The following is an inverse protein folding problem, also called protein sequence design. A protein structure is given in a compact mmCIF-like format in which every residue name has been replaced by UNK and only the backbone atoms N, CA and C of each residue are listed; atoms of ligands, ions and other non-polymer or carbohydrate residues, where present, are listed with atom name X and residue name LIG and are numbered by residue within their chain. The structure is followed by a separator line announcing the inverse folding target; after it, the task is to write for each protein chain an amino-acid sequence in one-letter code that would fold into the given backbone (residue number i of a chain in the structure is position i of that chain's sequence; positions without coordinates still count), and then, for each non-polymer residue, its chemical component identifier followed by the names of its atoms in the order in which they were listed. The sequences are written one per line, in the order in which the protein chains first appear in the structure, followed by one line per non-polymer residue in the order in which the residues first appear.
data_IF_530707323286
#
_entry.id   IF_530707323286
#
_cell.length_a   1.000
_cell.length_b   1.000
_cell.length_c   1.000
_cell.angle_alpha   90.00
_cell.angle_beta   90.00
_cell.angle_gamma   90.00
#
_symmetry.space_group_name_H-M   'P 1'
#
loop_
_entity.id
_entity.type
_entity.pdbx_description
1 polymer ?
#
# COMPACT_ATOMS: atom_id res chain seq x y z
N UNK A 1 20.93 -22.73 10.73
CA UNK A 1 19.55 -22.14 10.48
C UNK A 1 20.11 -20.73 10.56
N UNK A 2 20.40 -20.44 12.00
CA UNK A 2 20.42 -18.34 12.61
C UNK A 2 21.33 -17.98 12.26
N UNK A 3 22.67 -18.77 12.37
CA UNK A 3 24.36 -18.28 11.62
C UNK A 3 23.76 -17.84 10.46
N UNK A 4 23.33 -18.69 9.35
CA UNK A 4 22.98 -18.48 8.29
C UNK A 4 22.19 -17.30 7.91
N UNK A 5 20.93 -17.04 8.33
CA UNK A 5 20.37 -15.53 8.12
C UNK A 5 21.38 -14.58 8.50
N UNK A 6 21.84 -14.45 9.97
CA UNK A 6 22.74 -13.52 10.32
C UNK A 6 23.56 -13.05 9.22
N UNK A 7 24.25 -13.86 9.10
CA UNK A 7 25.58 -13.62 7.84
C UNK A 7 24.64 -13.24 6.73
N UNK A 8 23.37 -13.80 5.83
CA UNK A 8 23.58 -13.17 4.96
C UNK A 8 22.87 -11.98 5.04
N UNK A 9 21.84 -11.27 6.11
CA UNK A 9 22.01 -10.20 6.59
C UNK A 9 22.71 -8.97 6.57
N UNK A 10 23.91 -9.68 7.45
CA UNK A 10 25.02 -8.85 7.57
C UNK A 10 25.89 -8.36 5.93
N UNK A 11 25.73 -9.15 5.42
CA UNK A 11 25.88 -8.61 3.51
C UNK A 11 25.32 -7.81 3.11
N UNK A 12 24.25 -7.67 3.54
CA UNK A 12 22.69 -6.64 2.57
C UNK A 12 23.00 -5.25 3.80
N UNK A 13 22.87 -5.35 5.06
CA UNK A 13 23.06 -4.47 5.79
C UNK A 13 24.18 -3.39 5.72
N UNK A 14 25.80 -4.12 5.23
CA UNK A 14 27.15 -3.60 5.18
C UNK A 14 26.95 -2.75 3.74
N UNK A 15 26.58 -3.28 2.84
CA UNK A 15 26.51 -2.66 1.89
C UNK A 15 26.49 -1.53 1.59
N UNK A 16 26.95 -0.65 0.44
CA UNK A 16 26.81 0.88 0.80
C UNK A 16 25.51 1.36 -0.02
N UNK A 17 25.13 0.24 -0.90
CA UNK A 17 23.70 0.58 -1.58
C UNK A 17 22.73 0.06 -0.50
N UNK A 18 22.66 -0.27 1.08
CA UNK A 18 21.93 -0.21 1.65
C UNK A 18 21.42 1.25 2.10
N UNK A 19 22.23 1.56 2.83
CA UNK A 19 22.44 3.38 2.87
C UNK A 19 21.72 4.38 1.90
N UNK A 20 22.31 3.75 0.42
CA UNK A 20 21.47 4.72 -0.71
C UNK A 20 19.92 4.35 -0.48
N UNK A 21 19.68 3.06 -0.51
CA UNK A 21 18.39 3.11 -0.76
C UNK A 21 17.35 3.70 0.57
N UNK A 22 18.20 3.57 1.93
CA UNK A 22 17.14 4.76 3.00
C UNK A 22 17.60 5.95 2.38
N UNK A 23 18.42 6.10 1.75
CA UNK A 23 18.72 8.10 1.83
C UNK A 23 17.57 8.33 0.62
N UNK A 24 17.17 7.09 -0.29
CA UNK A 24 16.55 7.51 -1.40
C UNK A 24 15.10 7.64 -1.30
N UNK A 25 14.69 6.50 -0.39
CA UNK A 25 13.00 6.60 0.47
C UNK A 25 12.79 7.56 1.19
N UNK A 26 13.74 8.06 2.09
CA UNK A 26 13.31 9.60 2.26
C UNK A 26 13.79 10.48 2.00
N UNK A 27 14.21 10.65 0.97
CA UNK A 27 14.38 11.61 -0.33
C UNK A 27 12.91 11.72 -0.91
N UNK A 28 12.19 10.72 -1.52
CA UNK A 28 11.22 10.28 -2.11
C UNK A 28 9.84 10.50 -1.01
N UNK A 29 10.26 10.32 0.11
CA UNK A 29 9.15 10.44 0.92
C UNK A 29 9.13 12.59 1.18
N UNK A 30 9.67 12.96 1.00
CA UNK A 30 9.94 14.19 1.31
C UNK A 30 9.68 14.95 0.02
N UNK A 31 9.88 14.56 -1.05
CA UNK A 31 9.60 15.32 -2.46
C UNK A 31 7.71 14.93 -2.82
N UNK A 32 7.04 13.64 -2.06
CA UNK A 32 5.63 13.50 -1.86
C UNK A 32 5.51 13.69 -1.70
N UNK A 33 5.89 14.53 -0.41
CA UNK A 33 5.04 15.67 0.76
C UNK A 33 5.23 16.99 0.33
N UNK A 34 6.07 17.52 0.15
CA UNK A 34 6.40 18.94 -1.12
C UNK A 34 5.49 18.78 -1.96
N UNK A 35 5.35 17.84 -2.92
CA UNK A 35 4.51 17.93 -3.46
C UNK A 35 2.93 17.74 -3.47
N UNK A 36 2.43 17.41 -2.50
CA UNK A 36 1.38 17.39 -2.20
C UNK A 36 0.84 18.92 -1.34
N UNK A 37 1.98 19.18 -0.72
CA UNK A 37 1.79 20.71 0.07
C UNK A 37 1.39 21.86 -1.05
N UNK A 38 2.38 21.30 -2.08
CA UNK A 38 2.25 22.60 -3.28
C UNK A 38 0.76 22.61 -4.05
N UNK A 39 0.08 20.94 -4.24
CA UNK A 39 -0.67 20.91 -5.15
C UNK A 39 -2.41 20.93 -3.94
N UNK A 40 -1.80 21.19 -2.54
CA UNK A 40 -3.22 21.75 -1.53
C UNK A 40 -3.42 23.37 -1.44
N UNK A 41 -2.63 23.88 -1.64
CA UNK A 41 -2.36 25.56 -2.09
C UNK A 41 -3.79 26.03 -2.74
N UNK A 42 -4.28 25.26 -3.71
CA UNK A 42 -5.36 25.44 -4.24
C UNK A 42 -6.95 25.36 -3.80
N UNK A 43 -7.11 26.93 -3.71
CA UNK A 43 -8.46 27.08 -2.95
C UNK A 43 -9.64 26.21 -4.08
N UNK A 44 -10.40 25.62 -3.24
CA UNK A 44 -11.75 25.01 -3.74
C UNK A 44 -12.65 25.87 -4.35
N UNK A 45 -13.26 25.32 -5.90
CA UNK A 45 -14.20 26.26 -6.30
C UNK A 45 -15.30 25.12 -6.61
N UNK A 46 -16.49 25.78 -6.30
CA UNK A 46 -18.05 25.33 -6.40
C UNK A 46 -19.12 25.88 -6.83
N UNK A 47 -20.09 25.04 -7.92
CA UNK A 47 -20.86 25.82 -8.70
C UNK A 47 -22.01 26.05 -8.04
N UNK A 48 -22.72 26.78 -8.31
CA UNK A 48 -24.41 26.96 -7.46
C UNK A 48 -25.13 27.41 -8.91
N UNK A 49 -26.24 27.01 -8.78
CA UNK A 49 -27.22 27.70 -9.56
C UNK A 49 -27.92 29.12 -8.73
N UNK A 50 -27.50 30.13 -9.72
CA UNK A 50 -28.20 31.33 -9.14
C UNK A 50 -29.04 31.95 -10.11
N UNK A 51 -30.16 32.14 -10.02
CA UNK A 51 -31.40 32.95 -11.44
C UNK A 51 -31.38 32.07 -12.45
N UNK A 52 -31.50 30.53 -12.56
CA UNK A 52 -30.88 29.86 -13.57
C UNK A 52 -29.71 29.45 -14.26
N UNK A 53 -28.77 30.23 -14.01
CA UNK A 53 -27.82 30.00 -14.59
C UNK A 53 -26.66 29.55 -13.73
N UNK A 54 -25.64 28.36 -13.59
CA UNK A 54 -24.70 27.79 -13.24
C UNK A 54 -23.62 29.07 -12.91
N UNK A 55 -23.21 29.50 -11.41
CA UNK A 55 -22.02 30.49 -11.57
C UNK A 55 -21.11 29.74 -10.40
N UNK A 56 -19.70 29.72 -11.01
CA UNK A 56 -18.36 29.01 -10.25
C UNK A 56 -18.10 30.21 -9.07
N UNK A 57 -18.22 29.68 -8.38
CA UNK A 57 -17.61 30.41 -6.65
C UNK A 57 -16.63 29.96 -6.29
N UNK A 58 -15.87 30.50 -5.26
CA UNK A 58 -14.57 29.81 -4.70
C UNK A 58 -14.86 30.20 -3.14
N UNK A 59 -14.11 28.82 -2.94
CA UNK A 59 -14.17 29.09 -1.50
C UNK A 59 -13.56 29.90 -0.58
N UNK A 60 -14.02 30.88 0.49
CA UNK A 60 -13.04 31.51 1.23
C UNK A 60 -11.76 30.36 1.80
N UNK A 61 -10.70 31.24 1.31
CA UNK A 61 -8.90 30.60 1.94
C UNK A 61 -9.39 30.19 3.60
N UNK A 62 -8.97 29.19 4.59
CA UNK A 62 -9.45 28.76 5.43
C UNK A 62 -10.45 28.31 6.64
N UNK A 63 -11.87 28.29 5.48
CA UNK A 63 -12.97 27.86 5.70
C UNK A 63 -12.75 26.64 5.62
N UNK A 64 -13.36 25.25 6.18
CA UNK A 64 -13.29 24.31 5.87
C UNK A 64 -14.35 23.55 5.25
N UNK A 65 -13.99 22.59 4.14
CA UNK A 65 -14.64 21.90 3.19
C UNK A 65 -15.00 20.39 3.58
N UNK A 66 -16.07 20.40 4.55
CA UNK A 66 -16.46 18.72 4.95
C UNK A 66 -17.07 18.08 3.52
N UNK A 67 -17.72 18.72 2.99
CA UNK A 67 -18.70 17.78 1.73
C UNK A 67 -19.52 18.94 1.30
N UNK A 68 -20.17 18.12 0.35
CA UNK A 68 -21.13 19.47 -0.40
C UNK A 68 -22.84 19.11 -0.08
N UNK A 69 -23.85 19.76 -0.12
CA UNK A 69 -24.84 19.45 0.27
C UNK A 69 -25.78 18.91 -1.27
N UNK A 70 -27.05 18.70 -1.06
CA UNK A 70 -27.78 17.65 -1.91
C UNK A 70 -27.82 19.18 -3.46
N UNK A 71 -28.12 20.46 -3.07
CA UNK A 71 -27.79 21.17 -3.81
C UNK A 71 -26.24 22.19 -4.44
N UNK A 72 -25.82 21.03 -3.64
CA UNK A 72 -24.15 21.74 -4.06
C UNK A 72 -23.15 22.49 -3.36
N UNK A 73 -23.77 23.16 -2.30
CA UNK A 73 -23.29 24.44 -1.94
C UNK A 73 -22.67 23.50 -0.93
N UNK A 74 -21.14 23.79 -0.34
CA UNK A 74 -20.12 23.66 0.35
C UNK A 74 -20.73 23.54 2.27
N UNK A 75 -20.39 22.59 2.32
CA UNK A 75 -20.66 22.29 4.25
C UNK A 75 -19.60 22.60 4.89
N UNK A 76 -19.58 23.83 5.28
CA UNK A 76 -18.39 24.52 6.32
C UNK A 76 -18.29 24.05 7.67
N UNK A 77 -19.51 23.91 8.87
CA UNK A 77 -19.53 23.34 9.94
C UNK A 77 -19.85 21.89 10.41
N UNK A 78 -18.78 21.71 11.34
CA UNK A 78 -18.98 20.02 11.01
C UNK A 78 -19.98 19.49 11.81
N UNK A 79 -20.82 20.14 12.61
CA UNK A 79 -22.20 19.37 12.85
C UNK A 79 -23.24 19.62 12.00
N UNK A 80 -23.03 20.79 10.69
CA UNK A 80 -23.61 20.20 9.81
C UNK A 80 -23.59 18.85 8.53
N UNK A 81 -21.87 19.08 8.67
CA UNK A 81 -21.40 17.78 8.48
C UNK A 81 -21.84 16.23 8.48
N UNK A 82 -21.63 16.44 10.07
CA UNK A 82 -22.21 15.25 10.72
C UNK A 82 -23.67 14.92 10.69
N UNK A 83 -24.60 16.11 10.64
CA UNK A 83 -25.96 15.54 10.22
C UNK A 83 -26.38 15.19 8.97
N UNK A 84 -25.94 15.64 8.44
CA UNK A 84 -25.63 15.26 6.91
C UNK A 84 -25.51 14.14 6.30
N UNK A 85 -24.21 13.24 7.28
CA UNK A 85 -23.75 12.13 7.18
C UNK A 85 -24.72 11.09 7.52
N UNK A 86 -25.47 11.68 8.43
CA UNK A 86 -26.09 10.88 9.01
C UNK A 86 -27.67 10.57 8.56
N UNK A 87 -27.97 11.56 7.85
CA UNK A 87 -29.31 11.60 7.09
C UNK A 87 -28.86 10.56 5.74
N UNK A 88 -27.56 10.69 5.08
CA UNK A 88 -27.15 9.85 4.31
C UNK A 88 -26.89 8.96 4.74
N UNK A 89 -26.71 8.30 5.88
CA UNK A 89 -26.85 7.17 6.32
C UNK A 89 -27.66 6.13 6.36
N UNK A 90 -28.97 7.19 7.15
CA UNK A 90 -30.62 6.50 6.87
C UNK A 90 -30.67 6.45 6.38
N UNK A 91 -30.66 6.69 5.01
CA UNK A 91 -31.00 6.71 3.16
C UNK A 91 -30.51 5.39 2.77
N UNK A 92 -29.36 5.36 2.87
CA UNK A 92 -28.71 4.15 2.97
C UNK A 92 -29.24 2.73 3.37
N UNK A 93 -29.12 2.97 4.80
CA UNK A 93 -29.48 1.82 5.58
C UNK A 93 -31.00 1.07 5.30
N UNK A 94 -32.06 2.38 4.30
CA UNK A 94 -33.15 2.18 4.17
C UNK A 94 -33.33 1.52 2.85
N UNK A 95 -32.74 1.50 2.05
CA UNK A 95 -32.20 0.46 0.52
C UNK A 95 -31.79 -0.68 1.04
N UNK A 96 -32.69 -1.66 0.03
CA UNK A 96 -31.94 -3.15 0.33
C UNK A 96 -30.21 -3.29 0.47
N UNK A 97 -29.84 -3.46 1.77
CA UNK A 97 -28.59 -4.23 2.15
C UNK A 97 -27.97 -4.90 1.17
N UNK A 98 -28.66 -5.82 0.65
CA UNK A 98 -28.18 -6.60 -0.54
C UNK A 98 -27.83 -6.02 -1.72
N UNK A 99 -28.60 -4.91 -2.20
CA UNK A 99 -28.16 -4.37 -3.74
C UNK A 99 -27.09 -3.59 -3.31
N UNK A 100 -26.81 -3.04 -2.55
CA UNK A 100 -26.04 -1.88 -2.30
C UNK A 100 -24.70 -1.63 -1.11
N UNK A 101 -24.30 -3.20 -0.61
CA UNK A 101 -23.95 -2.83 0.52
C UNK A 101 -22.70 -2.00 0.52
N UNK A 102 -21.84 -1.41 -0.85
CA UNK A 102 -21.10 -0.60 -0.80
C UNK A 102 -21.58 0.87 -0.46
N UNK A 103 -22.68 1.60 -0.86
CA UNK A 103 -23.26 3.00 -0.10
C UNK A 103 -23.14 2.57 1.22
N UNK A 104 -24.04 1.42 1.79
CA UNK A 104 -24.13 1.79 2.84
C UNK A 104 -22.31 1.92 4.06
N UNK A 105 -21.97 1.02 3.42
CA UNK A 105 -20.81 1.10 4.11
C UNK A 105 -19.78 2.24 3.68
N UNK A 106 -19.91 3.16 3.02
CA UNK A 106 -19.29 4.52 2.44
C UNK A 106 -19.95 5.57 3.46
N UNK A 107 -21.58 5.40 3.79
CA UNK A 107 -21.92 6.29 4.05
C UNK A 107 -22.08 6.10 5.86
N UNK A 108 -21.46 5.00 6.25
CA UNK A 108 -21.33 4.44 7.62
C UNK A 108 -20.25 5.10 8.16
N UNK A 109 -18.92 4.96 6.94
CA UNK A 109 -17.82 5.29 7.83
C UNK A 109 -17.54 6.56 7.50
N UNK A 110 -18.59 7.62 6.70
CA UNK A 110 -18.58 9.04 6.50
C UNK A 110 -18.77 9.70 8.04
N UNK A 111 -20.21 9.25 8.55
CA UNK A 111 -20.60 9.17 9.83
C UNK A 111 -19.67 9.01 10.70
N UNK A 112 -19.23 7.83 10.84
CA UNK A 112 -17.99 7.67 12.15
C UNK A 112 -17.13 7.95 12.26
N UNK A 113 -16.93 9.15 10.57
CA UNK A 113 -15.50 10.08 10.82
C UNK A 113 -15.46 11.33 11.82
N UNK A 114 -17.00 11.73 11.16
CA UNK A 114 -17.61 13.32 11.57
C UNK A 114 -18.13 13.26 12.91
N UNK A 115 -19.12 12.09 13.66
CA UNK A 115 -19.18 11.92 14.83
C UNK A 115 -17.70 11.91 15.61
N UNK A 116 -16.37 11.19 15.32
CA UNK A 116 -15.10 11.01 15.97
C UNK A 116 -15.09 12.56 16.45
N UNK A 117 -14.43 13.55 15.16
CA UNK A 117 -14.29 14.90 15.54
C UNK A 117 -15.18 15.78 16.04
N UNK A 118 -16.44 15.28 15.97
CA UNK A 118 -17.20 15.82 17.09
C UNK A 118 -17.12 15.52 18.47
N UNK A 119 -17.03 14.72 18.73
CA UNK A 119 -16.56 14.00 19.73
C UNK A 119 -15.47 14.53 20.65
N UNK A 120 -14.42 15.05 19.94
CA UNK A 120 -12.79 15.43 20.04
C UNK A 120 -12.72 17.08 20.33
N UNK A 121 -14.02 17.76 19.79
CA UNK A 121 -13.92 19.15 19.31
C UNK A 121 -12.91 19.84 18.98
N UNK A 122 -12.09 18.66 17.87
CA UNK A 122 -11.33 19.14 16.67
C UNK A 122 -12.08 19.41 15.59
N UNK A 123 -11.95 20.21 14.76
CA UNK A 123 -12.05 20.29 13.29
C UNK A 123 -11.53 19.91 12.79
N UNK A 124 -12.03 18.72 11.48
CA UNK A 124 -10.94 18.34 10.48
C UNK A 124 -10.45 18.97 9.71
N UNK A 125 -8.58 18.57 9.31
CA UNK A 125 -8.00 19.28 8.30
C UNK A 125 -8.68 18.96 7.05
N UNK A 126 -8.84 20.08 6.21
CA UNK A 126 -9.54 19.73 4.43
C UNK A 126 -8.43 20.58 3.45
N UNK A 127 -9.20 20.38 2.59
CA UNK A 127 -8.15 21.07 1.14
C UNK A 127 -8.67 22.38 1.48
N UNK A 128 -9.32 23.09 1.92
CA UNK A 128 -9.51 24.18 2.18
C UNK A 128 -9.28 25.14 3.62
N UNK A 129 -8.76 24.66 4.59
CA UNK A 129 -8.28 24.96 5.50
C UNK A 129 -7.30 24.72 6.11
N UNK A 130 -6.00 23.80 5.17
CA UNK A 130 -4.41 23.72 5.55
C UNK A 130 -4.48 22.30 4.64
N UNK A 131 -5.27 22.00 3.99
CA UNK A 131 -4.80 20.91 2.48
C UNK A 131 -5.21 19.42 2.90
N UNK A 132 -3.90 19.11 3.94
CA UNK A 132 -3.46 17.71 4.71
C UNK A 132 -3.13 17.75 5.62
N UNK A 133 -3.78 16.95 6.61
CA UNK A 133 -2.97 16.66 8.17
C UNK A 133 -1.56 15.96 8.31
N UNK A 134 -0.88 16.26 8.80
CA UNK A 134 0.28 15.16 9.18
C UNK A 134 -0.37 13.38 9.03
N UNK A 135 -1.36 13.74 10.12
CA UNK A 135 -2.24 12.00 9.96
C UNK A 135 -2.53 11.51 9.00
N UNK A 136 -3.65 12.36 8.31
CA UNK A 136 -3.18 11.77 6.52
C UNK A 136 -2.52 11.66 6.02
N UNK A 137 -1.63 12.55 5.60
CA UNK A 137 -0.21 11.81 5.15
C UNK A 137 0.23 10.55 5.73
N UNK A 138 0.49 10.33 7.01
CA UNK A 138 1.13 9.34 7.65
C UNK A 138 -0.02 8.12 7.31
N UNK A 139 -1.26 8.42 6.61
CA UNK A 139 -2.03 7.59 6.40
C UNK A 139 -2.10 6.99 5.06
N UNK A 140 -1.58 8.13 4.08
CA UNK A 140 -1.31 7.74 2.92
C UNK A 140 -0.29 7.51 2.29
N UNK A 141 0.28 6.22 2.87
CA UNK A 141 1.69 5.57 2.25
C UNK A 141 1.91 4.68 1.45
N UNK A 142 0.44 4.04 0.38
CA UNK A 142 0.24 3.15 -0.42
C UNK A 142 1.40 3.09 -1.63
N UNK A 143 1.73 4.55 -2.18
CA UNK A 143 2.79 5.09 -3.00
C UNK A 143 3.66 4.48 -2.51
N UNK A 144 4.21 5.05 -1.69
CA UNK A 144 6.03 5.34 -1.01
C UNK A 144 5.92 3.45 -1.10
N UNK A 145 5.06 2.68 -0.19
CA UNK A 145 5.37 1.31 0.06
C UNK A 145 5.55 0.45 -1.58
N UNK A 146 5.05 1.10 -2.58
CA UNK A 146 5.10 0.25 -3.67
C UNK A 146 6.06 0.42 -4.09
N UNK A 147 7.06 1.60 -4.18
CA UNK A 147 8.43 2.08 -3.97
C UNK A 147 9.29 0.63 -3.34
N UNK A 148 9.12 0.51 -2.08
CA UNK A 148 9.69 -0.12 -0.74
C UNK A 148 9.18 -1.36 -1.79
N UNK A 149 7.99 -2.42 -2.20
CA UNK A 149 7.90 -3.34 -2.56
C UNK A 149 9.01 -3.72 -4.22
N UNK A 150 9.52 -2.66 -4.70
CA UNK A 150 10.25 -2.66 -6.07
C UNK A 150 11.34 -2.94 -5.53
N UNK A 151 12.16 -2.05 -4.65
CA UNK A 151 13.20 -2.42 -4.06
C UNK A 151 13.26 -3.98 -3.48
N UNK A 152 12.63 -4.34 -2.71
CA UNK A 152 12.41 -5.98 -2.30
C UNK A 152 12.58 -6.71 -3.28
N UNK A 153 12.12 -6.63 -4.53
CA UNK A 153 12.08 -7.28 -5.71
C UNK A 153 13.42 -7.20 -6.40
N UNK A 154 13.96 -6.01 -6.41
CA UNK A 154 15.41 -5.92 -7.00
C UNK A 154 17.02 -6.78 -5.78
N UNK A 155 16.62 -6.73 -4.42
CA UNK A 155 17.23 -7.38 -3.46
C UNK A 155 16.69 -9.13 -3.62
N UNK A 156 15.28 -9.38 -3.97
CA UNK A 156 15.30 -10.92 -3.79
C UNK A 156 15.81 -11.33 -5.10
N UNK A 157 15.86 -10.41 -6.20
CA UNK A 157 16.30 -11.31 -7.47
C UNK A 157 17.40 -11.27 -7.60
N UNK A 158 18.86 -10.16 -6.92
CA UNK A 158 20.06 -10.27 -6.94
C UNK A 158 20.72 -11.27 -6.40
N UNK A 159 19.44 -11.06 -5.45
CA UNK A 159 20.45 -12.32 -4.14
C UNK A 159 20.68 -13.50 -4.46
N UNK A 160 20.20 -14.28 -4.70
CA UNK A 160 20.22 -15.64 -5.86
C UNK A 160 21.16 -15.64 -7.36
N UNK A 161 20.62 -14.45 -8.40
CA UNK A 161 21.14 -14.68 -9.18
C UNK A 161 22.83 -14.12 -9.44
N UNK A 162 23.07 -13.54 -8.77
CA UNK A 162 24.47 -12.86 -8.54
C UNK A 162 25.21 -13.93 -8.17
N UNK A 163 24.69 -15.30 -7.20
CA UNK A 163 25.35 -15.87 -6.78
C UNK A 163 26.32 -17.19 -8.50
N UNK A 164 24.82 -16.98 -9.20
CA UNK A 164 24.72 -17.59 -10.40
C UNK A 164 25.93 -17.05 -10.98
N UNK A 165 25.48 -15.45 -11.15
CA UNK A 165 26.63 -15.30 -12.57
C UNK A 165 28.23 -15.02 -12.32
N UNK A 166 28.34 -15.06 -10.85
CA UNK A 166 29.71 -14.81 -10.05
C UNK A 166 30.58 -16.42 -10.03
N UNK A 167 29.62 -17.13 -10.08
CA UNK A 167 29.96 -18.37 -10.45
C UNK A 167 30.25 -19.01 -8.85
N UNK A 168 30.26 -18.06 -7.83
CA UNK A 168 30.00 -18.19 -6.48
C UNK A 168 29.26 -19.27 -5.82
N UNK A 169 27.88 -19.88 -6.51
CA UNK A 169 27.43 -20.76 -6.30
C UNK A 169 27.99 -22.30 -6.14
N UNK A 170 28.88 -22.78 -6.67
CA UNK A 170 30.11 -23.68 -6.06
C UNK A 170 30.74 -23.38 -4.80
N UNK A 171 31.51 -22.31 -4.46
CA UNK A 171 31.73 -22.34 -3.39
C UNK A 171 30.60 -22.40 -2.46
N UNK A 172 29.57 -21.66 -2.28
CA UNK A 172 28.30 -21.90 -1.40
C UNK A 172 28.02 -23.44 -1.33
N UNK A 173 28.23 -24.63 -2.09
CA UNK A 173 28.31 -26.10 -2.12
C UNK A 173 28.99 -26.62 -1.83
N UNK A 174 30.06 -26.28 -1.33
CA UNK A 174 31.28 -26.99 -0.71
C UNK A 174 31.10 -26.58 1.31
N UNK A 175 30.21 -26.15 1.48
CA UNK A 175 29.65 -25.76 2.47
C UNK A 175 28.95 -26.40 3.32
N UNK A 176 28.81 -26.65 4.65
CA UNK A 176 27.96 -28.07 5.26
C UNK A 176 25.92 -27.85 5.54
N UNK A 177 25.86 -26.96 4.28
CA UNK A 177 24.74 -26.21 4.18
C UNK A 177 23.49 -27.06 3.82
N UNK A 178 22.48 -27.34 3.47
CA UNK A 178 21.72 -28.11 2.59
C UNK A 178 20.65 -26.87 1.24
N UNK A 179 20.78 -27.13 0.51
CA UNK A 179 20.44 -26.34 -0.94
C UNK A 179 19.00 -25.40 -0.15
N UNK A 180 18.02 -26.33 0.45
CA UNK A 180 16.97 -25.18 0.73
C UNK A 180 16.86 -24.52 1.56
N UNK A 181 18.25 -24.64 2.66
CA UNK A 181 18.55 -24.01 3.65
C UNK A 181 18.95 -22.76 3.24
N UNK A 182 19.95 -22.84 1.99
CA UNK A 182 20.45 -21.53 1.91
C UNK A 182 19.18 -20.55 1.19
N UNK A 183 18.62 -21.18 0.18
CA UNK A 183 17.20 -20.29 -0.46
C UNK A 183 16.21 -19.68 0.82
N UNK A 184 16.14 -20.68 1.67
CA UNK A 184 14.76 -20.46 2.93
C UNK A 184 15.45 -18.97 3.81
N UNK A 185 17.28 -19.47 4.22
CA UNK A 185 17.63 -17.98 4.69
C UNK A 185 17.47 -16.76 3.45
N UNK A 186 18.10 -17.07 2.34
CA UNK A 186 17.64 -15.87 1.20
C UNK A 186 16.55 -15.06 1.85
N UNK A 187 15.14 -15.63 1.56
CA UNK A 187 14.28 -15.53 2.10
C UNK A 187 13.75 -14.71 2.43
N UNK A 188 13.67 -15.64 3.91
CA UNK A 188 13.95 -14.70 5.48
C UNK A 188 14.74 -13.27 5.59
N UNK A 189 15.54 -13.16 4.85
CA UNK A 189 16.64 -12.07 4.95
C UNK A 189 15.67 -10.84 4.07
N UNK A 190 14.76 -11.54 2.89
CA UNK A 190 14.45 -10.38 2.08
C UNK A 190 12.87 -10.19 3.21
N UNK A 191 12.57 -11.01 3.51
CA UNK A 191 11.48 -10.49 4.31
C UNK A 191 11.13 -9.60 5.72
N UNK A 192 12.57 -10.08 6.39
CA UNK A 192 13.50 -8.98 7.14
C UNK A 192 13.49 -7.66 6.77
N UNK A 193 13.97 -7.58 5.42
CA UNK A 193 14.66 -6.22 4.85
C UNK A 193 13.13 -5.85 4.46
N UNK A 194 12.29 -6.60 3.94
CA UNK A 194 10.96 -5.38 3.90
C UNK A 194 10.51 -5.20 4.74
N UNK A 195 10.28 -5.83 6.06
CA UNK A 195 9.62 -5.31 7.20
C UNK A 195 10.35 -3.95 7.33
N UNK A 196 11.99 -3.81 8.02
CA UNK A 196 12.11 -3.07 8.40
C UNK A 196 12.82 -1.70 7.23
N UNK A 197 13.12 -1.83 6.36
CA UNK A 197 12.08 -0.39 5.17
C UNK A 197 11.03 -0.51 5.19
N UNK A 198 9.77 -1.21 5.32
CA UNK A 198 8.61 -0.66 5.20
C UNK A 198 8.65 -0.12 7.09
N UNK A 199 9.22 -0.30 8.04
CA UNK A 199 9.10 0.52 9.15
C UNK A 199 10.10 1.97 8.85
N UNK A 200 10.73 1.98 8.69
CA UNK A 200 11.66 3.19 8.26
C UNK A 200 10.92 4.08 7.13
N UNK A 201 10.18 3.77 6.19
CA UNK A 201 9.04 4.22 5.18
C UNK A 201 8.09 5.21 6.65
N UNK A 202 7.81 4.25 7.16
CA UNK A 202 6.78 4.78 7.92
C UNK A 202 7.37 5.46 8.86
N UNK A 203 8.42 5.38 9.59
CA UNK A 203 9.26 6.53 10.63
C UNK A 203 9.32 7.82 9.57
N UNK A 204 9.85 7.39 8.31
CA UNK A 204 10.30 8.86 7.39
C UNK A 204 9.44 9.69 7.31
N UNK A 205 7.89 9.20 6.58
CA UNK A 205 6.73 10.03 6.60
C UNK A 205 5.99 10.09 7.76
N UNK A 206 6.10 9.55 9.17
CA UNK A 206 5.80 10.30 10.09
C UNK A 206 6.55 11.53 10.15
N UNK A 207 7.93 11.99 10.05
CA UNK A 207 9.09 12.90 10.42
C UNK A 207 8.98 14.35 9.43
N UNK A 208 8.00 13.73 7.95
CA UNK A 208 8.22 14.14 7.20
C UNK A 208 6.80 15.12 6.91
N UNK A 209 5.53 14.15 7.65
CA UNK A 209 4.42 14.64 7.81
C UNK A 209 4.39 15.55 9.00
N UNK A 210 5.18 15.73 9.66
CA UNK A 210 5.35 16.79 11.00
C UNK A 210 5.78 18.06 10.73
N UNK A 211 6.95 17.70 9.99
CA UNK A 211 7.96 18.64 9.32
C UNK A 211 6.96 19.75 8.10
N UNK A 212 6.06 19.24 7.53
CA UNK A 212 5.67 19.89 6.34
C UNK A 212 3.82 20.19 6.28
N UNK A 213 3.12 19.26 7.26
CA UNK A 213 1.94 19.83 7.05
C UNK A 213 1.27 20.26 9.15
N UNK A 214 0.50 20.28 8.91
CA UNK A 214 -0.26 21.07 10.39
C UNK A 214 -0.43 19.97 11.06
N UNK A 215 -0.06 20.14 12.08
CA UNK A 215 0.01 18.82 13.41
C UNK A 215 -1.22 18.98 13.63
N UNK A 216 -2.45 17.40 13.24
CA UNK A 216 -3.40 16.94 13.92
C UNK A 216 -2.71 15.65 15.00
N UNK A 217 -3.69 15.09 15.55
CA UNK A 217 -3.31 14.32 16.63
C UNK A 217 -3.14 12.85 15.63
N UNK A 218 -2.56 12.29 15.34
CA UNK A 218 -2.34 10.71 14.79
C UNK A 218 -3.64 9.88 15.26
N UNK A 219 -4.04 10.02 16.38
CA UNK A 219 -5.34 9.20 17.03
C UNK A 219 -6.26 9.40 16.51
N UNK A 220 -6.29 10.56 15.62
CA UNK A 220 -8.17 10.93 15.16
C UNK A 220 -7.76 10.51 13.59
N UNK A 221 -8.86 10.07 13.01
CA UNK A 221 -9.76 9.61 11.58
C UNK A 221 -8.63 10.23 10.33
N UNK A 222 -8.03 9.49 9.88
CA UNK A 222 -7.58 10.08 8.67
C UNK A 222 -8.11 10.33 7.44
N UNK A 223 -9.50 9.76 7.37
CA UNK A 223 -10.36 10.07 5.91
C UNK A 223 -11.67 9.66 6.42
N UNK A 224 -12.69 10.48 5.94
CA UNK A 224 -14.17 9.26 5.94
C UNK A 224 -14.31 8.43 5.46
N UNK A 225 -13.22 8.00 4.07
CA UNK A 225 -13.61 6.52 3.38
C UNK A 225 -13.06 5.39 4.77
N UNK A 226 -12.03 5.48 5.63
CA UNK A 226 -11.76 5.05 6.51
C UNK A 226 -12.79 4.77 7.96
N UNK A 227 -13.56 5.65 7.75
CA UNK A 227 -14.57 6.40 8.97
C UNK A 227 -13.96 6.46 10.89
N UNK A 228 -13.88 5.85 11.46
CA UNK A 228 -13.28 6.46 13.04
C UNK A 228 -12.08 5.94 13.04
N UNK A 229 -11.26 4.91 11.71
CA UNK A 229 -10.12 4.57 12.21
C UNK A 229 -9.15 5.73 12.31
N UNK A 230 -8.21 5.80 12.99
CA UNK A 230 -7.40 6.87 13.30
C UNK A 230 -6.01 6.54 12.54
N UNK A 231 -5.46 7.19 11.59
CA UNK A 231 -3.85 7.43 11.15
C UNK A 231 -3.15 6.50 11.78
N UNK A 232 -2.84 6.39 12.49
CA UNK A 232 -2.36 5.41 13.15
C UNK A 232 -2.29 3.95 12.93
N UNK A 233 -3.60 3.59 13.24
CA UNK A 233 -3.93 2.51 12.90
C UNK A 233 -3.98 2.19 11.22
N UNK A 234 -4.88 3.15 10.43
CA UNK A 234 -4.67 2.88 9.57
C UNK A 234 -3.32 2.84 8.37
N UNK A 235 -2.44 3.63 9.04
CA UNK A 235 -1.01 3.50 8.61
C UNK A 235 -0.22 1.51 8.72
N UNK A 236 -0.88 1.82 9.82
CA UNK A 236 -0.51 0.10 10.64
C UNK A 236 -1.14 -1.20 9.83
N UNK A 237 -2.25 -0.84 9.74
CA UNK A 237 -3.38 -2.14 8.41
C UNK A 237 -2.74 -2.08 6.90
N UNK A 238 -2.09 -0.84 6.81
CA UNK A 238 -1.53 -0.32 5.63
C UNK A 238 0.22 -1.42 5.18
N UNK A 239 0.87 -0.86 6.54
CA UNK A 239 1.84 -1.56 6.05
C UNK A 239 1.74 -3.12 6.44
N UNK A 240 0.87 -3.42 7.35
CA UNK A 240 0.40 -5.57 7.69
C UNK A 240 -0.11 -5.92 6.01
N UNK A 241 -1.28 -5.68 5.17
CA UNK A 241 -1.43 -5.86 3.97
C UNK A 241 -0.63 -5.30 2.82
N UNK A 242 0.73 -4.64 3.19
CA UNK A 242 1.91 -4.43 2.33
C UNK A 242 2.65 -5.71 2.58
N UNK A 243 2.99 -6.10 4.30
CA UNK A 243 3.76 -6.80 4.67
C UNK A 243 3.56 -8.22 3.59
N UNK A 244 2.18 -8.92 3.24
CA UNK A 244 1.75 -9.91 2.81
C UNK A 244 2.62 -9.53 0.65
N UNK A 245 2.25 -8.33 0.29
CA UNK A 245 2.90 -7.92 -1.10
C UNK A 245 4.31 -8.33 -1.12
N UNK A 246 4.70 -8.07 0.09
CA UNK A 246 6.54 -8.39 0.40
C UNK A 246 6.82 -9.65 0.20
N UNK A 247 5.67 -10.85 1.03
CA UNK A 247 6.10 -11.98 1.23
C UNK A 247 5.91 -12.57 -0.37
N UNK A 248 4.61 -11.96 -1.18
CA UNK A 248 4.59 -12.99 -2.40
C UNK A 248 5.51 -12.12 -3.28
N UNK A 249 5.82 -11.10 -3.77
CA UNK A 249 6.81 -10.46 -3.97
C UNK A 249 8.15 -10.89 -3.88
N UNK A 250 9.01 -11.02 -2.36
CA UNK A 250 10.03 -12.02 -2.24
C UNK A 250 9.87 -13.63 -3.07
N UNK A 251 8.98 -14.55 -3.00
CA UNK A 251 8.49 -15.34 -3.17
C UNK A 251 9.03 -15.51 -4.97
N UNK A 252 8.40 -14.76 -5.42
CA UNK A 252 8.14 -14.41 -7.16
C UNK A 252 9.79 -14.37 -7.45
N UNK A 253 10.40 -13.30 -7.18
CA UNK A 253 11.06 -12.74 -7.44
C UNK A 253 12.70 -13.72 -7.36
N UNK A 254 12.56 -14.53 -5.95
CA UNK A 254 13.39 -15.44 -6.29
C UNK A 254 13.10 -16.26 -6.81
N UNK A 255 12.14 -16.95 -7.34
CA UNK A 255 11.91 -18.23 -8.58
C UNK A 255 12.35 -17.77 -9.91
N UNK A 256 12.07 -15.99 -10.22
CA UNK A 256 12.49 -15.71 -11.33
C UNK A 256 14.03 -15.95 -11.76
N UNK A 257 14.66 -15.04 -10.52
CA UNK A 257 16.08 -15.00 -9.87
C UNK A 257 17.11 -16.97 -10.26
N UNK A 258 16.32 -17.80 -9.39
CA UNK A 258 17.00 -18.88 -9.55
C UNK A 258 16.42 -19.62 -11.33
N UNK A 259 15.65 -19.23 -11.57
CA UNK A 259 14.76 -20.16 -13.23
C UNK A 259 16.06 -19.14 -13.91
N UNK A 260 15.79 -18.38 -13.96
CA UNK A 260 17.02 -17.16 -14.97
C UNK A 260 18.49 -17.00 -15.11
N UNK A 261 19.23 -17.30 -13.81
CA UNK A 261 20.06 -16.99 -13.65
C UNK A 261 20.91 -16.01 -13.95
N UNK A 262 20.06 -14.92 -14.59
CA UNK A 262 20.61 -13.45 -15.11
C UNK A 262 20.54 -12.38 -14.19
N UNK A 263 21.47 -11.88 -13.65
CA UNK A 263 20.91 -10.61 -12.88
C UNK A 263 19.88 -9.51 -13.18
N UNK A 264 19.89 -9.50 -14.65
CA UNK A 264 19.46 -8.33 -15.47
C UNK A 264 17.73 -8.94 -15.82
N UNK A 265 17.98 -10.55 -16.29
CA UNK A 265 16.96 -11.10 -15.89
C UNK A 265 15.85 -10.77 -15.06
N UNK A 266 16.21 -11.21 -14.18
CA UNK A 266 15.33 -11.44 -12.72
C UNK A 266 14.75 -10.47 -12.08
N UNK A 267 16.07 -9.39 -12.36
CA UNK A 267 15.45 -8.03 -12.14
C UNK A 267 14.42 -7.22 -12.95
N UNK A 268 14.49 -7.14 -13.96
CA UNK A 268 13.52 -6.97 -15.41
C UNK A 268 12.13 -7.94 -15.26
N UNK A 269 12.11 -9.12 -15.12
CA UNK A 269 11.05 -9.57 -14.95
C UNK A 269 10.35 -9.54 -13.54
N UNK A 270 11.18 -9.17 -12.89
CA UNK A 270 10.45 -9.18 -11.09
C UNK A 270 9.43 -7.77 -11.34
N UNK A 271 10.16 -6.86 -11.83
CA UNK A 271 10.11 -5.41 -11.74
C UNK A 271 8.34 -5.58 -12.85
N UNK A 272 8.70 -6.07 -13.68
CA UNK A 272 7.33 -6.30 -14.77
C UNK A 272 6.06 -6.33 -14.17
N UNK A 273 6.07 -7.36 -13.03
CA UNK A 273 5.44 -8.40 -12.33
C UNK A 273 4.18 -7.10 -11.16
N UNK A 274 5.18 -6.50 -10.56
CA UNK A 274 4.95 -5.26 -10.10
C UNK A 274 4.23 -4.04 -10.66
N UNK A 275 4.81 -4.15 -11.92
CA UNK A 275 3.97 -2.87 -12.63
C UNK A 275 2.76 -3.58 -13.43
N UNK A 276 2.62 -4.82 -14.10
CA UNK A 276 1.92 -5.00 -14.65
C UNK A 276 0.54 -5.38 -13.58
N UNK A 277 0.43 -5.48 -12.51
CA UNK A 277 0.05 -5.56 -11.41
C UNK A 277 -1.61 -4.49 -11.59
N UNK A 278 -0.72 -3.07 -11.85
CA UNK A 278 -1.75 -1.83 -11.86
C UNK A 278 -2.05 -1.89 -13.46
N UNK A 279 -1.62 -2.23 -14.23
CA UNK A 279 -2.20 -2.04 -16.04
C UNK A 279 -3.42 -3.37 -15.45
N UNK A 280 -3.25 -4.63 -14.96
CA UNK A 280 -4.06 -5.76 -14.84
C UNK A 280 -4.88 -5.01 -14.59
N UNK A 281 -5.06 -4.40 -13.42
CA UNK A 281 -6.15 -4.47 -12.05
C UNK A 281 -7.26 -3.50 -12.83
N UNK A 282 -6.75 -2.62 -14.04
CA UNK A 282 -8.15 -2.01 -14.78
C UNK A 282 -8.61 -2.38 -15.45
N UNK A 283 -8.02 -3.55 -16.26
CA UNK A 283 -8.84 -4.53 -16.79
C UNK A 283 -9.87 -6.04 -16.30
N UNK A 284 -9.20 -5.76 -15.39
CA UNK A 284 -9.92 -6.76 -14.21
C UNK A 284 -11.48 -6.39 -13.80
N UNK A 285 -11.38 -5.10 -13.57
CA UNK A 285 -12.61 -4.36 -12.95
C UNK A 285 -13.94 -4.70 -13.80
N UNK A 286 -13.36 -4.65 -15.06
CA UNK A 286 -14.64 -4.54 -15.95
C UNK A 286 -14.62 -6.51 -16.06
N UNK A 287 -13.61 -6.98 -16.43
CA UNK A 287 -13.61 -8.35 -16.51
C UNK A 287 -14.43 -9.45 -15.47
N UNK A 288 -14.47 -8.95 -14.56
CA UNK A 288 -15.05 -9.85 -12.97
C UNK A 288 -16.19 -10.06 -13.13
N UNK A 289 -17.24 -8.62 -13.41
CA UNK A 289 -18.45 -8.84 -13.15
C UNK A 289 -19.11 -10.18 -14.58
N UNK A 290 -17.84 -9.93 -15.55
CA UNK A 290 -18.29 -10.96 -16.50
C UNK A 290 -18.00 -12.25 -16.35
N UNK A 291 -16.63 -12.53 -15.93
CA UNK A 291 -16.21 -13.64 -15.55
C UNK A 291 -15.96 -14.08 -14.04
N UNK A 292 -16.34 -14.40 -13.05
CA UNK A 292 -16.15 -14.76 -11.98
C UNK A 292 -14.99 -14.94 -11.16
N UNK A 293 -14.52 -16.10 -11.96
CA UNK A 293 -13.47 -17.02 -11.10
C UNK A 293 -12.04 -16.03 -11.32
N UNK A 294 -12.00 -14.80 -12.59
CA UNK A 294 -10.79 -13.96 -12.40
C UNK A 294 -10.73 -13.33 -11.23
N UNK A 295 -11.94 -13.49 -10.02
CA UNK A 295 -11.40 -12.38 -8.81
C UNK A 295 -10.11 -13.17 -7.92
N UNK A 296 -10.07 -14.70 -8.45
CA UNK A 296 -9.01 -15.09 -7.90
C UNK A 296 -7.50 -15.19 -8.90
N UNK A 297 -7.69 -14.13 -9.84
CA UNK A 297 -6.60 -14.15 -10.34
C UNK A 297 -5.22 -13.24 -9.45
N UNK A 298 -4.01 -13.33 -9.59
CA UNK A 298 -3.01 -13.11 -8.53
C UNK A 298 -2.96 -11.13 -9.04
N UNK A 299 -3.21 -11.03 -9.79
CA UNK A 299 -3.23 -9.20 -10.83
C UNK A 299 -4.57 -8.86 -9.79
N UNK A 300 -5.70 -9.03 -9.07
CA UNK A 300 -6.53 -8.74 -8.53
C UNK A 300 -5.66 -8.96 -7.02
N UNK A 301 -5.40 -9.93 -6.81
CA UNK A 301 -5.04 -10.52 -5.11
C UNK A 301 -4.16 -9.18 -4.71
N UNK A 302 -2.97 -9.03 -5.76
CA UNK A 302 -1.90 -7.27 -5.50
C UNK A 302 -2.08 -6.36 -5.16
N UNK A 303 -3.83 -6.33 -5.12
CA UNK A 303 -4.26 -4.61 -4.83
C UNK A 303 -4.83 -4.94 -3.19
N UNK A 304 -4.21 -6.33 -2.60
CA UNK A 304 -4.94 -5.75 -1.37
C UNK A 304 -4.63 -4.74 -0.17
N UNK A 305 -3.71 -3.56 -1.30
CA UNK A 305 -3.54 -2.45 0.05
C UNK A 305 -5.21 -2.24 -0.36
N UNK A 306 -6.12 -2.10 -1.25
CA UNK A 306 -7.21 -1.41 -1.12
C UNK A 306 -7.99 -1.47 0.21
N UNK A 307 -8.11 -2.49 1.11
CA UNK A 307 -8.46 -2.66 2.15
C UNK A 307 -8.31 -1.87 3.38
N UNK A 308 -6.83 -1.43 3.41
CA UNK A 308 -6.07 -0.37 4.41
C UNK A 308 -6.37 1.18 3.92
N UNK A 309 -7.35 1.18 2.49
CA UNK A 309 -7.73 2.87 2.23
C UNK A 309 -9.45 2.99 2.35
N UNK A 310 -9.62 1.72 2.67
CA UNK A 310 -11.45 2.24 2.86
C UNK A 310 -12.12 1.67 1.61
N UNK A 311 -11.27 1.27 0.65
CA UNK A 311 -11.66 0.70 -0.73
C UNK A 311 -12.61 -0.97 -0.96
N UNK A 312 -12.91 -1.52 -1.74
CA UNK A 312 -13.30 -2.62 -1.86
C UNK A 312 -12.66 -3.01 -3.03
N UNK A 313 -12.63 -4.73 -3.04
CA UNK A 313 -11.66 -5.49 -3.86
C UNK A 313 -12.31 -5.58 -4.69
N UNK A 314 -12.18 -6.43 -6.32
CA UNK A 314 -13.32 -6.64 -7.23
C UNK A 314 -13.41 -8.13 -6.91
N UNK A 315 -14.86 -8.26 -7.43
CA UNK A 315 -15.51 -9.10 -6.77
C UNK A 315 -15.50 -9.83 -5.36
N UNK A 316 -15.46 -8.81 -4.76
CA UNK A 316 -16.06 -8.64 -3.38
C UNK A 316 -15.56 -9.91 -2.26
N UNK A 317 -13.88 -10.27 -2.98
CA UNK A 317 -13.28 -10.88 -1.32
C UNK A 317 -13.25 -10.04 -0.45
N UNK A 318 -13.29 -10.99 0.65
CA UNK A 318 -12.73 -10.37 1.99
C UNK A 318 -10.94 -10.38 2.26
N UNK A 319 -10.87 -9.23 3.30
CA UNK A 319 -9.19 -9.26 3.39
C UNK A 319 -8.83 -10.72 4.21
N UNK A 320 -9.54 -11.52 4.71
CA UNK A 320 -9.08 -12.98 5.23
C UNK A 320 -8.88 -13.82 3.62
N UNK A 321 -9.88 -13.64 2.89
CA UNK A 321 -10.19 -14.51 1.44
C UNK A 321 -8.68 -14.04 0.74
N UNK A 322 -8.71 -12.70 0.82
CA UNK A 322 -7.65 -12.44 0.08
C UNK A 322 -6.18 -12.80 0.72
N UNK A 323 -5.92 -12.79 1.69
CA UNK A 323 -4.89 -12.62 2.83
C UNK A 323 -4.19 -14.22 2.28
N UNK A 324 -5.47 -15.05 2.77
CA UNK A 324 -5.22 -16.46 2.74
C UNK A 324 -4.44 -17.20 1.32
N UNK A 325 -5.61 -16.48 0.12
CA UNK A 325 -5.03 -16.98 -1.51
C UNK A 325 -3.62 -16.48 -1.48
N UNK A 326 -3.36 -14.96 -1.38
CA UNK A 326 -2.07 -14.67 -1.64
C UNK A 326 -0.95 -15.23 -0.83
N UNK A 327 -1.01 -15.67 0.13
CA UNK A 327 0.03 -16.74 1.23
C UNK A 327 -0.16 -17.82 0.52
N UNK A 328 -1.45 -18.63 0.18
CA UNK A 328 -1.20 -19.45 -0.60
C UNK A 328 -0.60 -19.71 -2.25
N UNK A 329 -0.65 -18.96 -2.77
CA UNK A 329 0.31 -18.49 -3.90
C UNK A 329 1.49 -18.34 -3.62
N UNK A 330 2.10 -17.62 -2.73
CA UNK A 330 3.15 -17.42 -2.04
C UNK A 330 4.08 -18.56 -1.85
N UNK A 331 3.50 -19.28 -1.29
CA UNK A 331 3.97 -21.12 -0.56
C UNK A 331 4.13 -21.63 -1.72
N UNK A 332 3.09 -21.68 -2.99
CA UNK A 332 2.97 -22.79 -4.00
C UNK A 332 4.49 -22.58 -4.67
N UNK A 333 4.96 -20.85 -4.68
CA UNK A 333 5.83 -20.20 -5.95
C UNK A 333 6.61 -20.80 -5.06
N UNK A 334 6.96 -20.87 -3.77
CA UNK A 334 8.44 -20.94 -2.64
C UNK A 334 8.03 -22.29 -3.15
N UNK A 335 7.52 -23.18 -2.83
CA UNK A 335 7.65 -24.67 -2.73
C UNK A 335 8.43 -25.08 -4.06
N UNK A 336 7.62 -24.83 -5.62
CA UNK A 336 8.35 -24.43 -6.91
C UNK A 336 9.67 -24.58 -7.13
N UNK A 337 10.06 -23.12 -6.54
CA UNK A 337 11.35 -22.64 -6.35
C UNK A 337 12.55 -23.66 -5.51
N UNK A 338 12.03 -23.74 -4.68
CA UNK A 338 13.02 -24.72 -3.50
C UNK A 338 13.15 -26.27 -4.30
N UNK A 339 11.49 -27.04 -4.96
CA UNK A 339 11.76 -27.98 -5.90
C UNK A 339 13.36 -27.79 -6.75
N UNK A 340 12.75 -26.35 -8.06
CA UNK A 340 13.56 -26.32 -8.85
C UNK A 340 15.04 -26.10 -8.62
N UNK A 341 15.25 -25.45 -7.30
CA UNK A 341 16.80 -25.66 -6.80
C UNK A 341 17.45 -26.78 -6.47
N UNK A 342 16.44 -27.49 -5.94
CA UNK A 342 17.28 -28.74 -5.65
C UNK A 342 17.27 -30.13 -6.42
N UNK A 343 16.26 -30.27 -7.54
CA UNK A 343 16.59 -31.26 -8.79
C UNK A 343 17.67 -30.28 -9.84
N UNK A 344 17.86 -29.45 -9.78
CA UNK A 344 18.94 -28.63 -10.63
C UNK A 344 20.82 -28.93 -10.25
N UNK A 345 21.40 -30.09 -11.29
CA UNK A 345 22.82 -29.88 -10.85
C UNK A 345 23.01 -28.64 -11.17
N UNK A 346 24.29 -28.42 -10.72
CA UNK A 346 25.12 -26.72 -10.67
C UNK A 346 26.67 -27.47 -10.66
N UNK A 347 26.57 -28.54 -10.84
CA UNK A 347 28.41 -29.19 -10.99
C UNK A 347 28.76 -28.79 -11.84
N UNK A 348 28.08 -29.14 -13.42
CA UNK A 348 28.54 -29.26 -14.78
C UNK A 348 28.13 -28.33 -15.24
N UNK A 349 27.41 -26.77 -15.18
CA UNK A 349 28.42 -25.67 -16.03
C UNK A 349 29.09 -24.94 -15.63
#
# INVERSE_FOLDING_TARGET
MINLVVNETRKLIFRKSFYVYLALIFVLTLAAGSLQVYFSQQSAEYTVEENGKSVTKTLKKEEPLFTFDDEGKPVTNLEDAMLLSRDRYLIASKKDKLEHPEELKSAKNELAYYEKYYESGVTPITSNNGGQSAGSFFASLAGMLSIVNMVVVIVASISVASEFSDGTIKLLLIRPFKRSQILLSKFIVCLLFGAFVTLFTMLSAGIVGLILFPVQSFMLPASASLGAVSAIKAAGMLAATNYLLIVFYSAISLMISAVFRSQALAVGIGMLTVFASSIINGMLMIAIPKWPILKWSIFNLLNVNTFSQGGVMPGELSLMQTSVALLGYSLVIYLATTFIFKKRDIALT
#
